data_IF_863814096557
#
_entry.id   IF_863814096557
#
_cell.length_a   1.000
_cell.length_b   1.000
_cell.length_c   1.000
_cell.angle_alpha   90.00
_cell.angle_beta   90.00
_cell.angle_gamma   90.00
#
_symmetry.space_group_name_H-M   'P 1'
#
loop_
_entity.id
_entity.type
_entity.pdbx_description
1 polymer ?
#
# COMPACT_ATOMS: atom_id res chain seq x y z
N UNK A 1 15.62 -9.37 10.58
CA UNK A 1 15.77 -9.55 11.53
C UNK A 1 15.10 -8.27 12.60
N UNK A 2 13.91 -8.78 13.23
CA UNK A 2 13.26 -7.64 14.08
C UNK A 2 14.25 -7.55 15.19
N UNK A 3 14.50 -6.26 15.35
CA UNK A 3 14.98 -5.28 16.67
C UNK A 3 14.09 -5.01 17.53
N UNK A 4 13.72 -5.25 18.94
CA UNK A 4 13.23 -4.16 19.63
C UNK A 4 14.11 -2.96 20.35
N UNK A 5 13.45 -2.20 20.47
CA UNK A 5 13.77 -0.95 20.97
C UNK A 5 12.99 -0.24 21.94
N UNK A 6 13.57 0.31 23.11
CA UNK A 6 13.42 0.95 24.11
C UNK A 6 13.88 2.65 24.33
N UNK A 7 14.35 3.27 23.38
CA UNK A 7 14.30 4.40 23.40
C UNK A 7 14.38 4.97 22.12
N UNK A 8 14.11 6.27 21.95
CA UNK A 8 14.69 7.24 20.46
C UNK A 8 15.90 7.18 20.43
N UNK A 9 16.82 7.25 21.03
CA UNK A 9 18.03 6.89 20.97
C UNK A 9 18.56 5.66 20.25
N UNK A 10 18.04 4.71 20.96
CA UNK A 10 18.33 3.12 20.26
C UNK A 10 17.76 3.06 18.48
N UNK A 11 16.44 3.82 18.34
CA UNK A 11 15.49 3.34 17.69
C UNK A 11 16.49 3.88 16.26
N UNK A 12 16.76 5.82 16.76
CA UNK A 12 17.68 6.06 15.75
C UNK A 12 19.59 5.51 15.21
N UNK A 13 19.24 4.70 16.61
CA UNK A 13 20.92 4.00 16.15
C UNK A 13 21.17 3.12 14.96
N UNK A 14 19.64 2.49 14.95
CA UNK A 14 19.48 1.73 14.21
C UNK A 14 19.30 2.03 12.82
N UNK A 15 18.28 3.00 12.74
CA UNK A 15 18.34 4.23 11.83
C UNK A 15 19.16 4.46 10.74
N UNK A 16 20.07 5.36 11.51
CA UNK A 16 21.30 5.32 10.95
C UNK A 16 22.21 4.36 10.14
N UNK A 17 22.41 3.41 10.99
CA UNK A 17 22.82 2.42 10.50
C UNK A 17 21.92 1.87 9.10
N UNK A 18 20.90 1.51 8.97
CA UNK A 18 20.08 1.44 7.51
C UNK A 18 20.57 2.44 6.86
N UNK A 19 20.31 3.74 7.11
CA UNK A 19 20.36 4.65 6.01
C UNK A 19 22.11 4.56 5.43
N UNK A 20 23.13 4.13 6.20
CA UNK A 20 24.17 4.30 5.64
C UNK A 20 24.39 3.09 4.75
N UNK A 21 24.05 2.06 5.19
CA UNK A 21 23.86 0.51 4.34
C UNK A 21 23.47 0.85 2.99
N UNK A 22 22.05 2.01 3.07
CA UNK A 22 21.57 2.29 1.45
C UNK A 22 21.91 2.81 0.98
N UNK A 23 22.42 4.01 1.65
CA UNK A 23 23.50 5.23 0.40
C UNK A 23 24.14 4.59 -0.21
N UNK A 24 25.08 3.06 0.16
CA UNK A 24 25.84 2.57 -0.75
C UNK A 24 25.11 2.42 -1.74
N UNK A 25 23.96 1.77 -1.82
CA UNK A 25 23.03 1.16 -2.90
C UNK A 25 22.06 2.33 -3.74
N UNK A 26 22.49 3.14 -3.33
CA UNK A 26 21.69 4.46 -4.00
C UNK A 26 19.70 4.41 -3.94
N UNK A 27 19.68 3.71 -3.00
CA UNK A 27 18.38 2.96 -2.40
C UNK A 27 17.66 3.86 -1.74
N UNK A 28 16.16 4.72 -1.89
CA UNK A 28 15.64 4.83 -1.00
C UNK A 28 14.52 4.66 0.01
N UNK A 29 14.79 4.63 1.29
CA UNK A 29 13.59 4.21 2.31
C UNK A 29 12.59 4.85 2.63
N UNK A 30 11.67 3.86 2.35
CA UNK A 30 9.95 4.49 2.97
C UNK A 30 9.67 3.81 4.55
N UNK A 31 9.00 4.39 5.07
CA UNK A 31 8.51 3.87 6.11
C UNK A 31 7.40 3.96 6.73
N UNK A 32 6.87 2.72 7.39
CA UNK A 32 5.24 3.04 8.20
C UNK A 32 5.19 2.47 9.79
N UNK A 33 4.45 3.20 10.62
CA UNK A 33 4.45 3.15 11.91
C UNK A 33 3.07 2.07 12.03
N UNK A 34 2.81 1.30 12.79
CA UNK A 34 1.60 0.79 13.34
C UNK A 34 1.65 0.77 14.80
N UNK A 35 0.48 0.73 15.34
CA UNK A 35 0.26 1.21 17.07
C UNK A 35 0.44 -0.07 17.87
N UNK A 36 0.41 -1.66 16.97
CA UNK A 36 0.55 -2.84 17.44
C UNK A 36 0.93 -3.63 16.58
N UNK A 37 2.19 -4.50 17.17
CA UNK A 37 3.10 -5.56 16.26
C UNK A 37 1.82 -6.59 15.89
N UNK A 38 0.66 -6.69 16.35
CA UNK A 38 -0.20 -7.79 16.08
C UNK A 38 -1.07 -7.14 14.88
N UNK A 39 -0.50 -5.80 14.28
CA UNK A 39 -1.34 -5.49 12.64
C UNK A 39 -0.95 -6.29 11.88
N UNK A 40 -1.56 -6.09 10.49
CA UNK A 40 -0.91 -7.22 9.82
C UNK A 40 -0.71 -5.75 8.75
N UNK A 41 0.64 -6.67 8.04
CA UNK A 41 1.11 -5.13 7.04
C UNK A 41 0.45 -5.25 5.67
N UNK A 42 -0.66 -5.21 5.68
CA UNK A 42 -1.79 -5.08 4.22
C UNK A 42 -2.49 -3.97 5.20
N UNK A 43 -3.31 -3.32 3.69
CA UNK A 43 -4.71 -2.21 3.27
C UNK A 43 -5.74 -2.29 4.35
N UNK A 44 -6.11 -1.56 5.15
CA UNK A 44 -7.67 -1.61 5.84
C UNK A 44 -8.72 -1.89 5.03
N UNK A 45 -9.00 -2.43 4.14
CA UNK A 45 -10.00 -2.83 2.94
C UNK A 45 -9.80 -4.51 2.97
N UNK A 46 -8.54 -4.64 3.51
CA UNK A 46 -7.59 -6.40 3.32
C UNK A 46 -7.76 -7.17 4.82
N UNK A 47 -7.77 -6.32 5.34
CA UNK A 47 -7.58 -6.62 7.07
C UNK A 47 -8.86 -7.24 7.29
N UNK A 48 -10.14 -7.14 6.95
CA UNK A 48 -11.28 -7.59 7.31
C UNK A 48 -11.99 -8.44 5.72
N UNK A 49 -13.41 -8.69 5.89
CA UNK A 49 -14.03 -9.12 5.05
C UNK A 49 -14.49 -8.12 3.79
N UNK A 50 -14.30 -6.44 4.63
CA UNK A 50 -14.26 -5.62 3.23
C UNK A 50 -13.74 -5.64 1.66
N UNK A 51 -12.99 -6.25 1.44
CA UNK A 51 -12.43 -6.86 0.54
C UNK A 51 -13.44 -7.73 -0.75
N UNK A 52 -14.55 -7.99 0.10
CA UNK A 52 -15.15 -8.80 -0.90
C UNK A 52 -16.42 -7.78 -1.70
N UNK A 53 -16.57 -6.47 -0.74
CA UNK A 53 -17.69 -5.14 -0.97
C UNK A 53 -17.09 -4.15 -0.94
N UNK A 54 -15.95 -4.62 -2.12
CA UNK A 54 -15.13 -3.04 -1.98
C UNK A 54 -15.59 -2.40 -2.71
N UNK A 55 -16.39 -2.57 -4.14
CA UNK A 55 -17.06 -2.40 -4.95
C UNK A 55 -18.28 -1.60 -4.65
N UNK A 56 -19.09 -2.29 -3.51
CA UNK A 56 -20.24 -1.95 -2.68
C UNK A 56 -19.84 -0.52 -2.10
N UNK A 57 -18.32 -0.68 -1.29
CA UNK A 57 -17.89 0.48 -0.57
C UNK A 57 -17.56 1.75 -1.53
N UNK A 58 -17.00 1.51 -2.40
CA UNK A 58 -16.39 2.36 -3.56
C UNK A 58 -17.69 3.41 -4.17
N UNK A 59 -19.27 2.51 -4.67
CA UNK A 59 -19.65 2.99 -5.26
C UNK A 59 -20.79 3.89 -4.13
N UNK A 60 -20.75 3.24 -3.04
CA UNK A 60 -21.84 4.22 -1.73
C UNK A 60 -21.06 5.52 -1.28
N UNK A 61 -19.84 5.56 -0.93
CA UNK A 61 -18.77 6.21 -1.06
C UNK A 61 -18.92 7.73 -1.79
N UNK A 62 -19.24 7.76 -3.36
CA UNK A 62 -19.60 8.43 -4.55
C UNK A 62 -20.47 8.69 -4.09
N UNK A 63 -21.76 8.30 -3.95
CA UNK A 63 -23.07 8.23 -4.17
C UNK A 63 -23.48 9.34 -2.74
N UNK A 64 -22.87 8.68 -1.90
CA UNK A 64 -23.85 9.46 -0.23
C UNK A 64 -22.77 10.65 -0.18
N UNK A 65 -21.52 11.39 -0.93
CA UNK A 65 -20.57 12.24 -1.01
C UNK A 65 -20.48 12.95 -2.52
N UNK A 66 -21.37 12.97 -3.55
CA UNK A 66 -20.96 13.24 -4.38
C UNK A 66 -20.43 14.67 -4.68
N UNK A 67 -20.92 15.61 -4.09
CA UNK A 67 -20.10 17.13 -3.82
C UNK A 67 -18.75 16.76 -4.07
N UNK A 68 -17.91 15.90 -3.25
CA UNK A 68 -16.49 15.98 -2.14
C UNK A 68 -15.80 15.28 -3.64
N UNK A 69 -16.69 14.36 -4.66
CA UNK A 69 -16.17 13.22 -4.99
C UNK A 69 -15.88 13.59 -6.93
N UNK A 70 -17.02 15.14 -7.10
CA UNK A 70 -17.61 15.05 -8.45
C UNK A 70 -16.55 15.90 -9.70
N UNK A 71 -15.34 16.65 -8.80
CA UNK A 71 -14.04 17.13 -9.41
C UNK A 71 -13.06 16.33 -9.55
N UNK A 72 -12.75 15.48 -9.14
CA UNK A 72 -11.70 14.32 -9.01
C UNK A 72 -11.56 13.31 -10.34
N UNK A 73 -10.75 13.49 -11.16
CA UNK A 73 -10.32 13.36 -12.36
C UNK A 73 -9.86 11.53 -12.48
N UNK A 74 -8.87 10.96 -11.38
CA UNK A 74 -8.91 9.77 -11.70
C UNK A 74 -8.71 9.01 -10.09
N UNK A 75 -8.99 7.90 -10.71
CA UNK A 75 -9.01 6.54 -9.40
C UNK A 75 -8.28 6.78 -8.33
N UNK A 76 -7.30 7.21 -8.34
CA UNK A 76 -6.04 7.55 -7.18
C UNK A 76 -6.52 8.48 -6.36
N UNK A 77 -7.22 9.32 -7.07
CA UNK A 77 -7.33 10.45 -6.17
C UNK A 77 -8.96 10.27 -5.49
N UNK A 78 -9.80 9.51 -5.82
CA UNK A 78 -11.23 9.20 -5.22
C UNK A 78 -10.80 8.63 -3.79
N UNK A 79 -9.66 7.15 -4.62
CA UNK A 79 -9.29 6.38 -3.05
C UNK A 79 -8.33 7.37 -1.96
N UNK A 80 -7.89 7.93 -2.76
CA UNK A 80 -6.79 8.83 -1.31
C UNK A 80 -7.52 9.62 -0.88
N UNK A 81 -9.07 10.32 -1.33
CA UNK A 81 -9.79 11.25 -0.35
C UNK A 81 -11.22 10.21 0.20
N UNK A 82 -10.83 9.25 -0.23
CA UNK A 82 -11.83 7.77 0.67
C UNK A 82 -11.17 7.81 1.51
N UNK A 83 -9.61 7.57 1.39
CA UNK A 83 -8.70 6.69 2.96
C UNK A 83 -8.81 8.00 3.90
N UNK A 84 -8.71 9.72 3.61
CA UNK A 84 -8.84 10.69 4.19
C UNK A 84 -10.37 10.73 4.96
N UNK A 85 -11.66 10.32 4.41
CA UNK A 85 -12.20 10.03 5.40
C UNK A 85 -12.80 8.85 6.18
N UNK A 86 -11.32 7.81 6.43
CA UNK A 86 -11.31 6.43 7.14
C UNK A 86 -11.93 5.79 6.47
N UNK A 87 -12.48 5.88 5.08
CA UNK A 87 -13.49 4.78 4.39
C UNK A 87 -12.40 3.59 3.90
N UNK A 88 -12.24 2.31 4.07
CA UNK A 88 -11.36 1.54 3.65
C UNK A 88 -11.16 0.97 2.26
N UNK A 89 -9.80 1.40 2.04
CA UNK A 89 -9.16 1.32 0.68
C UNK A 89 -8.69 0.19 0.95
N UNK A 90 -7.85 0.33 -0.66
CA UNK A 90 -6.35 -0.70 -0.78
C UNK A 90 -5.24 -0.16 -0.99
N UNK A 91 -4.97 1.40 -0.32
CA UNK A 91 -3.93 2.10 -0.10
C UNK A 91 -3.03 2.02 0.67
N UNK A 92 -2.35 2.11 1.52
CA UNK A 92 -1.51 1.77 2.27
C UNK A 92 -0.17 3.16 2.98
N UNK A 93 -0.75 3.89 3.49
CA UNK A 93 -0.09 4.98 3.67
C UNK A 93 2.12 4.75 4.03
N UNK A 94 2.65 4.83 3.54
CA UNK A 94 4.12 5.58 3.83
C UNK A 94 5.05 6.71 3.38
N UNK A 95 5.89 6.97 4.79
CA UNK A 95 6.71 8.07 4.54
C UNK A 95 8.00 8.08 4.58
N UNK A 96 8.83 8.80 3.94
CA UNK A 96 10.08 9.14 3.84
C UNK A 96 10.53 9.64 5.38
N UNK A 97 9.25 10.14 5.89
CA UNK A 97 10.57 10.53 7.28
C UNK A 97 9.90 9.95 8.72
N UNK A 98 11.19 8.90 9.05
CA UNK A 98 11.32 7.73 10.45
C UNK A 98 10.53 7.96 11.12
N UNK A 99 10.78 9.66 11.54
CA UNK A 99 10.41 9.82 12.96
C UNK A 99 8.68 10.40 12.61
N UNK A 100 8.20 10.31 11.64
CA UNK A 100 6.60 10.57 11.36
C UNK A 100 5.91 9.26 11.47
N UNK A 101 6.89 7.56 11.01
CA UNK A 101 6.66 6.71 11.15
C UNK A 101 6.79 6.06 12.79
N UNK A 102 7.40 6.55 13.56
CA UNK A 102 7.80 6.81 15.01
C UNK A 102 6.74 6.99 15.35
N UNK A 103 6.18 8.08 15.61
CA UNK A 103 5.24 8.71 15.71
C UNK A 103 3.80 7.57 15.27
N UNK A 104 3.57 7.48 14.62
CA UNK A 104 2.21 6.31 14.12
C UNK A 104 2.08 5.14 15.03
N UNK A 105 3.60 4.69 14.98
CA UNK A 105 3.80 3.54 15.86
C UNK A 105 3.43 3.75 17.40
N UNK A 106 3.91 4.81 18.08
CA UNK A 106 3.39 4.91 19.47
C UNK A 106 2.26 5.64 19.97
N UNK A 107 1.78 6.25 18.88
CA UNK A 107 0.41 7.09 19.18
C UNK A 107 -0.87 6.34 18.68
N UNK A 108 -0.88 5.22 18.88
CA UNK A 108 -2.64 4.46 18.47
C UNK A 108 -3.43 4.70 19.86
N UNK A 109 -4.25 4.59 20.24
CA UNK A 109 -5.68 4.61 21.22
C UNK A 109 -5.63 3.29 21.25
N UNK A 110 -4.88 2.41 20.41
CA UNK A 110 -5.29 0.87 21.23
C UNK A 110 -4.16 0.25 21.80
N UNK A 111 -4.76 -0.36 23.13
CA UNK A 111 -4.33 -1.30 23.96
C UNK A 111 -2.81 -0.57 24.13
N UNK A 112 -3.00 0.18 25.15
CA UNK A 112 -1.79 1.10 25.79
C UNK A 112 -0.59 0.12 26.24
N UNK A 113 -0.85 -1.58 26.27
CA UNK A 113 0.37 -2.68 26.99
C UNK A 113 0.56 -2.98 25.53
N UNK A 114 0.63 -2.70 24.12
CA UNK A 114 1.26 -3.09 23.35
C UNK A 114 1.96 -2.50 22.30
N UNK A 115 3.05 -3.34 21.79
CA UNK A 115 4.22 -2.83 21.16
C UNK A 115 3.64 -2.31 19.78
N UNK A 116 4.35 -0.92 19.52
CA UNK A 116 4.36 -0.73 18.54
C UNK A 116 5.29 -1.14 17.23
N UNK A 117 5.07 -0.90 16.01
CA UNK A 117 5.83 -1.35 14.88
C UNK A 117 6.74 -0.51 13.99
N UNK A 118 7.35 0.11 13.67
CA UNK A 118 8.26 0.72 12.59
C UNK A 118 8.73 -0.52 11.15
N UNK A 119 7.97 -0.67 10.40
CA UNK A 119 8.30 -0.95 8.97
C UNK A 119 9.64 -0.52 8.43
N UNK A 120 10.57 -0.72 8.31
CA UNK A 120 11.99 0.26 6.84
C UNK A 120 11.42 -0.76 5.72
N UNK A 121 11.28 0.06 4.37
CA UNK A 121 11.11 -0.71 3.31
C UNK A 121 11.85 -0.44 2.53
N UNK A 122 12.58 -1.31 1.59
CA UNK A 122 14.03 -0.43 0.32
C UNK A 122 13.13 -1.45 -0.74
N UNK A 123 12.14 -0.62 -1.71
CA UNK A 123 11.59 -1.05 -2.47
C UNK A 123 12.89 -0.59 -3.81
N UNK A 124 12.52 -1.78 -4.36
CA UNK A 124 13.28 -1.33 -5.78
C UNK A 124 12.57 0.01 -6.96
N UNK A 125 13.34 1.06 -7.02
CA UNK A 125 13.05 2.35 -7.61
C UNK A 125 12.45 1.90 -8.90
N UNK A 126 13.50 1.36 -9.66
CA UNK A 126 13.07 1.54 -11.37
C UNK A 126 11.32 0.72 -11.01
N UNK A 127 11.39 -0.62 -10.56
CA UNK A 127 10.12 -1.69 -10.62
C UNK A 127 9.21 -1.12 -10.06
N UNK A 128 9.83 -0.68 -8.26
CA UNK A 128 8.27 -0.69 -7.20
C UNK A 128 7.87 0.62 -7.43
N UNK A 129 8.27 1.87 -7.61
CA UNK A 129 8.47 3.33 -7.05
C UNK A 129 7.98 3.84 -8.66
N UNK A 130 6.39 3.94 -8.37
CA UNK A 130 5.84 4.74 -10.04
C UNK A 130 5.34 6.22 -9.44
N UNK A 131 5.34 6.76 -10.90
CA UNK A 131 4.52 8.44 -10.63
C UNK A 131 2.78 8.14 -10.22
N UNK A 132 1.81 8.47 -9.90
CA UNK A 132 0.47 8.53 -9.48
C UNK A 132 -0.36 8.24 -11.24
N UNK A 133 0.52 9.09 -12.51
CA UNK A 133 0.14 9.57 -13.59
C UNK A 133 0.38 8.27 -14.71
N UNK A 134 0.98 7.11 -14.22
CA UNK A 134 1.25 6.18 -14.46
C UNK A 134 0.29 4.99 -14.86
N UNK A 135 0.30 4.34 -15.90
CA UNK A 135 -1.17 3.73 -16.64
C UNK A 135 -1.18 2.15 -15.13
N UNK A 136 0.04 1.38 -14.94
CA UNK A 136 0.02 0.95 -14.31
C UNK A 136 -0.70 1.37 -12.46
N UNK A 137 -0.23 2.54 -11.76
CA UNK A 137 -1.10 2.69 -10.70
C UNK A 137 -2.88 3.54 -11.31
N UNK A 138 -3.07 3.63 -12.37
CA UNK A 138 -4.43 3.87 -13.15
C UNK A 138 -4.94 2.60 -12.79
N UNK A 139 -4.33 1.55 -13.48
CA UNK A 139 -4.96 0.05 -13.68
C UNK A 139 -5.64 -0.06 -12.09
N UNK A 140 -4.30 0.06 -11.35
CA UNK A 140 -4.44 -1.25 -9.75
C UNK A 140 -5.86 0.24 -8.77
N UNK A 141 -5.83 1.39 -9.32
CA UNK A 141 -6.52 2.60 -8.39
C UNK A 141 -7.97 1.96 -8.76
N UNK A 142 -7.92 2.19 -10.07
CA UNK A 142 -9.16 1.45 -10.55
C UNK A 142 -10.07 0.01 -10.67
N UNK A 143 -9.17 -0.65 -9.76
CA UNK A 143 -9.70 -2.32 -9.57
C UNK A 143 -10.71 -2.10 -8.32
N UNK A 144 -10.94 -1.07 -7.42
CA UNK A 144 -12.18 -0.86 -6.43
C UNK A 144 -13.47 -0.79 -7.18
N UNK A 145 -13.10 -0.30 -8.30
CA UNK A 145 -14.83 -0.05 -9.19
C UNK A 145 -15.30 -1.13 -9.78
N UNK A 146 -14.78 -2.47 -10.06
CA UNK A 146 -15.21 -3.58 -10.83
C UNK A 146 -15.96 -4.33 -9.77
N UNK A 147 -16.75 -4.99 -9.87
CA UNK A 147 -17.30 -6.00 -9.32
C UNK A 147 -16.42 -7.65 -8.60
N UNK A 148 -16.82 -8.12 -8.15
CA UNK A 148 -15.68 -9.44 -7.87
C UNK A 148 -15.76 -10.03 -9.13
N UNK A 149 -16.92 -10.47 -9.75
CA UNK A 149 -17.06 -11.11 -10.96
C UNK A 149 -15.67 -10.54 -12.66
N UNK A 150 -15.77 -9.27 -12.56
CA UNK A 150 -15.37 -8.84 -13.70
C UNK A 150 -14.24 -8.63 -13.10
N UNK A 151 -13.17 -8.56 -11.61
CA UNK A 151 -11.86 -8.84 -11.00
C UNK A 151 -11.50 -10.35 -11.63
N UNK A 152 -12.69 -11.17 -11.64
CA UNK A 152 -12.16 -12.71 -12.16
C UNK A 152 -11.50 -12.93 -13.46
N UNK A 153 -12.58 -12.27 -14.08
CA UNK A 153 -12.66 -12.15 -15.30
C UNK A 153 -11.22 -11.09 -16.00
N UNK A 154 -11.24 -10.64 -15.37
CA UNK A 154 -9.59 -9.59 -15.56
C UNK A 154 -8.72 -10.56 -15.37
N UNK A 155 -8.86 -11.13 -13.83
CA UNK A 155 -7.69 -12.40 -13.61
C UNK A 155 -7.55 -13.39 -14.44
N UNK A 156 -8.28 -13.71 -15.25
CA UNK A 156 -8.63 -14.87 -16.03
C UNK A 156 -7.74 -14.44 -17.15
N UNK A 157 -8.21 -13.32 -17.79
CA UNK A 157 -7.40 -12.58 -18.97
C UNK A 157 -6.14 -12.58 -18.66
N UNK A 158 -5.23 -12.00 -17.62
CA UNK A 158 -4.05 -11.78 -17.44
C UNK A 158 -3.51 -13.24 -17.24
N UNK A 159 -4.04 -14.26 -16.73
CA UNK A 159 -3.50 -15.55 -16.58
C UNK A 159 -2.83 -16.14 -18.15
N UNK A 160 -4.36 -15.57 -19.03
CA UNK A 160 -4.39 -16.54 -20.97
C UNK A 160 -3.01 -16.08 -21.12
N UNK A 161 -2.68 -14.44 -21.22
CA UNK A 161 -1.77 -13.88 -21.68
C UNK A 161 -0.22 -14.06 -21.13
N UNK A 162 0.14 -14.45 -19.72
CA UNK A 162 0.83 -14.80 -19.17
C UNK A 162 1.31 -16.35 -20.19
N UNK A 163 0.84 -17.07 -19.99
CA UNK A 163 0.77 -18.53 -20.77
C UNK A 163 0.61 -18.54 -22.07
N UNK A 164 0.50 -17.29 -23.05
CA UNK A 164 0.68 -17.07 -24.68
C UNK A 164 1.93 -16.61 -24.56
N UNK A 165 2.66 -15.36 -23.41
CA UNK A 165 3.70 -14.90 -23.73
C UNK A 165 5.01 -16.16 -23.14
N UNK A 166 4.42 -16.78 -22.31
CA UNK A 166 5.26 -18.13 -22.17
C UNK A 166 5.95 -18.92 -23.26
N UNK A 167 4.65 -19.45 -24.02
CA UNK A 167 5.04 -20.02 -25.30
C UNK A 167 5.39 -19.86 -26.12
N UNK A 168 5.34 -18.40 -26.82
CA UNK A 168 5.98 -17.56 -27.37
C UNK A 168 7.35 -17.59 -27.24
N UNK A 169 7.85 -17.01 -25.85
CA UNK A 169 9.10 -17.33 -25.49
C UNK A 169 10.09 -19.10 -25.98
N UNK A 170 9.36 -19.50 -25.22
CA UNK A 170 9.59 -20.84 -25.94
C UNK A 170 9.92 -21.36 -27.20
N UNK A 171 8.67 -20.58 -28.12
CA UNK A 171 9.02 -20.54 -29.70
C UNK A 171 10.37 -19.92 -30.39
N UNK A 172 10.43 -19.43 -29.38
CA UNK A 172 11.83 -18.55 -30.37
C UNK A 172 12.99 -19.18 -29.85
N UNK A 173 13.03 -20.04 -29.29
CA UNK A 173 14.32 -20.87 -28.64
C UNK A 173 14.69 -21.94 -29.59
N UNK A 174 14.01 -22.42 -29.86
CA UNK A 174 13.97 -23.63 -30.76
C UNK A 174 14.11 -22.73 -32.77
#
# INVERSE_FOLDING_TARGET
MDKTVNSVGEYLTILFGKIKENKQKDTMLFYRGQASVDYDFVPKVMRTKYVQHENEIYNRAMVENTKDFEHLTTANEVLSKMQHYGIPTRLLDITTNPLVALYFACSGDVEKDKDGTVYILTPNLIDEVRPYDRDRISILSALPRFSSKEKNDIRELAEREKEIEKFNNEAIIK
#
